data_IF_271108496893
#
_entry.id   IF_271108496893
#
_cell.length_a   1.000
_cell.length_b   1.000
_cell.length_c   1.000
_cell.angle_alpha   90.00
_cell.angle_beta   90.00
_cell.angle_gamma   90.00
#
_symmetry.space_group_name_H-M   'P 1'
#
loop_
_entity.id
_entity.type
_entity.pdbx_description
1 polymer ?
#
# COMPACT_ATOMS: atom_id res chain seq x y z
N UNK A 1 27.90 -34.57 -10.86
CA UNK A 1 27.27 -33.32 -9.69
C UNK A 1 27.31 -33.98 -8.90
N UNK A 2 27.63 -32.73 -7.80
CA UNK A 2 27.22 -33.75 -6.31
C UNK A 2 26.12 -32.82 -5.92
N UNK A 3 25.44 -34.10 -5.58
CA UNK A 3 24.41 -33.90 -4.84
C UNK A 3 24.57 -33.93 -3.07
N UNK A 4 24.39 -32.94 -2.48
CA UNK A 4 24.43 -32.51 -1.32
C UNK A 4 22.86 -32.74 -0.37
N UNK A 5 23.16 -33.96 0.20
CA UNK A 5 22.70 -34.64 0.83
C UNK A 5 21.61 -33.62 2.10
N UNK A 6 20.17 -33.04 2.46
CA UNK A 6 19.91 -32.13 3.19
C UNK A 6 18.71 -33.19 4.03
N UNK A 7 19.15 -33.01 5.54
CA UNK A 7 18.80 -34.00 6.18
C UNK A 7 17.08 -33.48 6.42
N UNK A 8 16.01 -34.33 6.67
CA UNK A 8 14.82 -34.37 6.68
C UNK A 8 14.39 -33.32 7.74
N UNK A 9 13.71 -32.28 7.88
CA UNK A 9 12.82 -31.70 9.51
C UNK A 9 12.39 -32.43 10.21
N UNK A 10 12.56 -32.42 11.26
CA UNK A 10 12.08 -33.23 12.59
C UNK A 10 10.07 -33.25 11.71
N UNK A 11 9.20 -33.79 12.46
CA UNK A 11 7.86 -33.98 12.57
C UNK A 11 7.44 -32.72 13.75
N UNK A 12 8.24 -32.70 14.27
CA UNK A 12 7.79 -31.43 15.58
C UNK A 12 8.24 -30.11 15.20
N UNK A 13 8.83 -30.03 13.92
CA UNK A 13 9.44 -28.53 13.52
C UNK A 13 8.08 -27.68 12.89
N UNK A 14 7.13 -28.41 12.19
CA UNK A 14 6.02 -27.65 12.63
C UNK A 14 5.13 -27.91 13.78
N UNK A 15 4.50 -26.81 14.30
CA UNK A 15 3.65 -27.17 15.61
C UNK A 15 2.78 -25.97 15.24
N UNK A 16 1.71 -25.66 15.23
CA UNK A 16 0.62 -25.06 14.83
C UNK A 16 0.09 -24.24 16.40
N UNK A 17 -0.02 -24.94 17.44
CA UNK A 17 -0.32 -24.86 18.90
C UNK A 17 0.85 -24.30 19.67
N UNK A 18 2.10 -24.08 18.97
CA UNK A 18 3.20 -23.31 19.61
C UNK A 18 2.26 -21.87 19.90
N UNK A 19 2.65 -20.95 20.96
CA UNK A 19 2.25 -19.63 21.13
C UNK A 19 2.98 -18.58 20.16
N UNK A 20 1.92 -17.32 19.88
CA UNK A 20 2.58 -16.98 18.66
C UNK A 20 3.61 -16.11 19.04
N UNK A 21 4.88 -16.09 17.75
CA UNK A 21 5.86 -15.45 18.06
C UNK A 21 6.02 -13.87 18.14
N UNK A 22 6.61 -12.98 17.47
CA UNK A 22 6.83 -11.59 17.77
C UNK A 22 6.14 -11.69 16.15
N UNK A 23 6.84 -11.49 15.35
CA UNK A 23 6.58 -11.40 14.26
C UNK A 23 4.91 -11.52 13.70
N UNK A 24 4.25 -12.70 14.03
CA UNK A 24 3.24 -13.26 13.65
C UNK A 24 2.31 -12.26 14.45
N UNK A 25 2.48 -12.09 15.48
CA UNK A 25 1.65 -10.40 16.54
C UNK A 25 1.55 -9.44 15.42
N UNK A 26 3.01 -8.82 14.93
CA UNK A 26 2.94 -7.88 13.94
C UNK A 26 2.05 -8.19 12.91
N UNK A 27 2.46 -9.34 12.43
CA UNK A 27 1.64 -9.22 10.50
C UNK A 27 -0.12 -9.29 11.07
N UNK A 28 -0.33 -9.47 12.50
CA UNK A 28 -1.64 -9.89 12.84
C UNK A 28 -2.34 -8.51 12.65
N UNK A 29 -1.73 -7.95 13.59
CA UNK A 29 -1.55 -6.30 13.89
C UNK A 29 -1.46 -5.63 12.69
N UNK A 30 -0.74 -5.76 11.75
CA UNK A 30 -0.60 -4.50 10.56
C UNK A 30 -2.31 -5.36 9.73
N UNK A 31 -2.42 -6.33 9.77
CA UNK A 31 -3.62 -6.89 8.76
C UNK A 31 -5.03 -6.32 9.27
N UNK A 32 -5.07 -6.15 10.52
CA UNK A 32 -6.13 -5.36 11.38
C UNK A 32 -6.18 -4.48 10.68
N UNK A 33 -5.16 -3.99 10.73
CA UNK A 33 -5.18 -1.74 10.13
C UNK A 33 -5.82 -2.40 8.92
N UNK A 34 -5.23 -3.39 7.74
CA UNK A 34 -5.56 -3.20 6.54
C UNK A 34 -7.75 -3.59 6.78
N UNK A 35 -7.95 -4.92 7.81
CA UNK A 35 -9.32 -4.86 7.73
C UNK A 35 -10.04 -4.06 7.88
N UNK A 36 -10.02 -2.72 8.60
CA UNK A 36 -10.79 -1.62 8.81
C UNK A 36 -11.26 -1.01 8.03
N UNK A 37 -10.10 -1.35 6.67
CA UNK A 37 -10.41 -0.45 5.61
C UNK A 37 -11.42 -1.24 4.69
N UNK A 38 -11.89 -2.68 4.84
CA UNK A 38 -12.73 -3.22 4.46
C UNK A 38 -13.91 -2.58 4.46
N UNK A 39 -14.88 -3.10 3.14
CA UNK A 39 -16.51 -3.06 3.53
C UNK A 39 -17.03 -3.89 4.10
N UNK A 40 -17.91 -3.97 5.22
CA UNK A 40 -18.61 -4.59 6.09
C UNK A 40 -18.88 -6.03 5.73
N UNK A 41 -18.72 -6.00 4.14
CA UNK A 41 -19.60 -7.73 3.43
C UNK A 41 -18.04 -8.60 3.78
N UNK A 42 -16.45 -7.82 3.55
CA UNK A 42 -15.80 -8.59 3.78
C UNK A 42 -14.65 -8.72 4.73
N UNK A 43 -15.47 -8.25 5.71
CA UNK A 43 -14.82 -8.51 7.16
C UNK A 43 -15.21 -9.78 7.36
N UNK A 44 -13.90 -10.11 8.09
CA UNK A 44 -13.79 -11.54 8.80
C UNK A 44 -14.25 -11.25 10.46
N UNK A 45 -15.14 -11.66 10.51
CA UNK A 45 -15.58 -11.88 11.94
C UNK A 45 -14.64 -12.35 12.94
N UNK A 46 -13.52 -12.71 13.18
CA UNK A 46 -12.57 -13.12 13.88
C UNK A 46 -11.91 -10.90 15.11
N UNK A 47 -12.13 -11.95 16.15
CA UNK A 47 -11.31 -11.06 17.33
C UNK A 47 -10.28 -11.83 17.99
N UNK A 48 -8.73 -10.45 17.42
CA UNK A 48 -7.78 -10.46 17.47
C UNK A 48 -7.55 -11.15 18.48
N UNK A 49 -7.71 -10.75 19.98
CA UNK A 49 -7.49 -11.04 21.20
C UNK A 49 -7.57 -12.82 21.61
N UNK A 50 -8.10 -12.83 20.89
CA UNK A 50 -8.49 -14.62 20.91
C UNK A 50 -7.19 -15.62 20.30
N UNK A 51 -6.57 -14.95 19.57
CA UNK A 51 -5.77 -15.96 19.04
C UNK A 51 -4.41 -15.46 19.77
N UNK A 52 -4.21 -17.12 20.19
CA UNK A 52 -3.13 -17.07 21.17
C UNK A 52 -1.67 -17.93 20.53
N UNK A 53 -1.95 -19.07 19.61
CA UNK A 53 -1.39 -20.14 18.62
C UNK A 53 -0.98 -19.57 17.29
N UNK A 54 0.28 -19.88 16.75
CA UNK A 54 0.71 -19.86 15.34
C UNK A 54 -0.49 -20.47 14.09
N UNK A 55 -1.17 -21.32 14.55
CA UNK A 55 -1.94 -21.92 13.69
C UNK A 55 -3.40 -20.94 13.99
N UNK A 56 -3.61 -20.37 14.86
CA UNK A 56 -4.94 -19.58 14.81
C UNK A 56 -4.42 -17.90 13.74
N UNK A 57 -2.99 -17.69 14.15
CA UNK A 57 -2.45 -16.33 13.44
C UNK A 57 -2.52 -16.41 12.20
N UNK A 58 -2.40 -18.06 11.27
CA UNK A 58 -2.06 -18.20 10.22
C UNK A 58 -3.31 -18.16 9.43
N UNK A 59 -4.78 -18.60 10.52
CA UNK A 59 -6.06 -18.86 9.88
C UNK A 59 -6.31 -17.69 9.67
N UNK A 60 -6.02 -16.76 10.67
CA UNK A 60 -7.15 -15.45 10.44
C UNK A 60 -5.85 -14.61 9.70
N UNK A 61 -4.71 -14.70 9.19
CA UNK A 61 -4.19 -14.23 7.97
C UNK A 61 -4.51 -14.71 6.70
N UNK A 62 -4.78 -15.75 6.38
CA UNK A 62 -5.11 -16.05 5.62
C UNK A 62 -7.02 -15.74 4.99
N UNK A 63 -7.66 -15.68 6.67
CA UNK A 63 -8.96 -15.52 6.11
C UNK A 63 -9.22 -13.73 5.57
N UNK A 64 -8.18 -12.75 6.13
CA UNK A 64 -7.74 -11.21 5.27
C UNK A 64 -7.46 -11.41 4.02
N UNK A 65 -6.42 -12.31 3.79
CA UNK A 65 -5.80 -11.66 2.34
C UNK A 65 -6.98 -12.24 1.40
N UNK A 66 -7.00 -13.73 1.76
CA UNK A 66 -8.53 -14.64 0.81
C UNK A 66 -9.24 -12.97 0.78
N UNK A 67 -10.02 -12.77 1.79
CA UNK A 67 -11.07 -11.49 1.25
C UNK A 67 -10.29 -10.11 1.04
N UNK A 68 -9.44 -9.64 0.74
CA UNK A 68 -8.66 -8.94 0.10
C UNK A 68 -8.51 -9.29 -1.23
N UNK A 69 -8.06 -10.39 -2.14
CA UNK A 69 -8.13 -10.71 -2.95
C UNK A 69 -9.96 -11.24 -3.74
N UNK A 70 -10.21 -11.40 -3.14
CA UNK A 70 -11.78 -11.42 -3.56
C UNK A 70 -12.26 -10.48 -3.73
N UNK A 71 -12.17 -8.90 -2.75
CA UNK A 71 -12.59 -7.45 -2.87
C UNK A 71 -11.87 -6.90 -4.25
N UNK A 72 -10.55 -7.03 -4.37
CA UNK A 72 -9.59 -7.15 -5.76
C UNK A 72 -10.50 -8.04 -7.11
N UNK A 73 -10.64 -9.07 -6.95
CA UNK A 73 -11.39 -9.79 -8.02
C UNK A 73 -12.65 -8.64 -8.42
N UNK A 74 -13.90 -8.53 -7.35
CA UNK A 74 -15.19 -8.02 -7.64
C UNK A 74 -14.70 -6.36 -7.98
N UNK A 75 -13.58 -5.60 -7.57
CA UNK A 75 -13.57 -4.07 -7.94
C UNK A 75 -12.81 -4.27 -9.18
N UNK A 76 -11.86 -5.03 -9.37
CA UNK A 76 -11.21 -5.15 -10.71
C UNK A 76 -11.84 -5.08 -11.88
N UNK A 77 -13.05 -5.92 -11.62
CA UNK A 77 -14.54 -5.83 -13.20
C UNK A 77 -14.14 -4.06 -13.31
N UNK A 78 -14.20 -3.19 -12.14
CA UNK A 78 -14.17 -1.50 -13.08
C UNK A 78 -12.91 -1.46 -13.48
N UNK A 79 -11.42 -1.70 -13.47
CA UNK A 79 -10.49 -1.09 -13.05
C UNK A 79 -9.18 -1.71 -14.36
N UNK A 80 -9.49 -2.89 -15.00
CA UNK A 80 -8.41 -3.78 -15.47
C UNK A 80 -8.83 -3.86 -17.28
N UNK A 81 -8.74 -2.84 -17.51
CA UNK A 81 -8.04 -2.88 -19.42
C UNK A 81 -6.88 -3.49 -18.62
N UNK A 82 -6.68 -4.31 -19.69
CA UNK A 82 -4.60 -4.70 -19.95
C UNK A 82 -4.15 -3.21 -19.65
N UNK A 83 -3.10 -3.21 -18.54
CA UNK A 83 -1.81 -2.49 -18.38
C UNK A 83 -0.79 -2.51 -19.65
N UNK A 84 -0.88 -3.19 -20.43
CA UNK A 84 0.09 -3.64 -21.54
C UNK A 84 -0.51 -2.17 -22.43
N UNK A 85 -1.90 -1.97 -22.52
CA UNK A 85 -2.20 -1.19 -23.33
C UNK A 85 -1.97 0.01 -23.48
N UNK A 86 -1.34 0.59 -21.95
CA UNK A 86 -0.72 2.32 -21.37
C UNK A 86 0.64 2.23 -21.91
N UNK A 87 1.43 1.63 -22.72
CA UNK A 87 2.26 1.34 -23.08
C UNK A 87 3.03 2.19 -24.10
N UNK A 88 2.01 2.70 -24.80
CA UNK A 88 1.64 3.31 -26.37
C UNK A 88 1.46 4.75 -26.88
N UNK A 89 0.76 4.88 -25.19
CA UNK A 89 0.69 6.42 -25.39
C UNK A 89 1.99 6.94 -25.47
N UNK A 90 2.88 7.79 -26.14
CA UNK A 90 4.03 8.70 -26.41
C UNK A 90 3.34 10.05 -26.03
N UNK A 91 3.45 10.73 -25.12
CA UNK A 91 3.21 12.14 -25.32
C UNK A 91 3.17 12.68 -25.79
N UNK A 92 2.27 13.16 -27.01
CA UNK A 92 2.43 14.53 -28.03
C UNK A 92 2.73 15.41 -26.98
N UNK A 93 3.89 16.44 -27.30
CA UNK A 93 4.59 17.20 -26.64
C UNK A 93 3.27 18.29 -26.90
N UNK A 94 2.68 19.17 -25.69
CA UNK A 94 1.98 20.42 -26.04
C UNK A 94 2.83 20.89 -26.48
N UNK A 95 2.74 21.81 -27.88
CA UNK A 95 3.79 22.94 -28.52
C UNK A 95 3.07 23.88 -27.18
N UNK A 96 3.94 24.64 -26.74
CA UNK A 96 4.17 25.75 -25.72
C UNK A 96 3.43 27.10 -26.93
N UNK A 97 2.17 27.45 -26.32
CA UNK A 97 1.88 28.94 -26.82
C UNK A 97 2.73 29.79 -26.95
N UNK A 98 3.31 30.62 -27.87
CA UNK A 98 3.98 31.46 -27.59
C UNK A 98 2.92 32.52 -27.16
N UNK A 99 3.21 33.47 -26.18
CA UNK A 99 3.16 34.42 -25.53
C UNK A 99 3.64 35.33 -25.96
N UNK A 100 2.59 36.22 -26.75
CA UNK A 100 3.15 37.61 -27.58
C UNK A 100 3.53 38.69 -26.71
N UNK A 101 4.95 39.64 -27.13
CA UNK A 101 5.86 40.25 -26.12
C UNK A 101 4.74 41.56 -25.73
N UNK A 102 5.64 41.78 -24.32
CA UNK A 102 4.93 42.57 -23.65
C UNK A 102 4.89 44.14 -24.39
N UNK A 103 3.87 45.66 -24.32
CA UNK A 103 4.31 46.74 -24.56
C UNK A 103 5.16 47.04 -22.76
N UNK A 104 5.77 48.21 -23.45
CA UNK A 104 6.78 48.47 -22.09
C UNK A 104 6.24 49.89 -21.44
N UNK A 105 5.89 50.68 -20.45
CA UNK A 105 5.14 51.53 -19.65
C UNK A 105 6.42 52.02 -18.51
N UNK A 106 7.11 52.79 -18.32
CA UNK A 106 7.88 53.58 -17.56
C UNK A 106 8.08 53.84 -16.09
N UNK A 107 9.02 53.51 -16.14
CA UNK A 107 9.68 54.12 -14.19
C UNK A 107 9.02 55.55 -14.17
N UNK A 108 9.30 55.30 -12.77
CA UNK A 108 9.63 56.87 -11.74
C UNK A 108 9.70 56.29 -10.47
N UNK A 109 10.93 55.79 -9.57
CA UNK A 109 11.67 56.67 -9.38
C UNK A 109 11.48 57.10 -8.06
N UNK A 110 11.89 56.99 -7.07
CA UNK A 110 12.44 57.62 -5.76
C UNK A 110 11.21 57.86 -4.57
N UNK A 111 11.19 57.62 -3.14
CA UNK A 111 12.60 57.88 -2.20
C UNK A 111 12.24 57.95 -0.62
N UNK A 112 12.83 57.04 -0.25
CA UNK A 112 12.83 57.06 1.25
C UNK A 112 11.10 57.06 2.48
N UNK A 113 11.67 56.07 3.56
CA UNK A 113 11.88 57.13 4.74
C UNK A 113 11.43 56.42 6.28
N UNK A 114 12.33 55.70 6.86
CA UNK A 114 12.41 55.22 8.17
C UNK A 114 11.02 55.84 8.98
N UNK A 115 10.49 54.29 9.73
CA UNK A 115 10.56 54.63 11.49
C UNK A 115 10.21 52.90 12.41
N UNK A 116 11.62 53.09 12.94
CA UNK A 116 11.35 52.35 14.25
C UNK A 116 10.62 52.82 15.17
N UNK A 117 9.16 51.98 16.02
CA UNK A 117 8.54 52.32 17.03
C UNK A 117 7.67 51.46 17.31
N UNK A 118 7.94 50.46 18.57
CA UNK A 118 7.99 50.87 19.97
C UNK A 118 8.81 49.43 20.20
#
# INVERSE_FOLDING_TARGET
MTVIPIPKKPRAAFNPNRPVSSLLKTQVLHLREVEKLFPPAYRPEIYINTIKTEGEAAEYIRSVTQALHRLHREGAGERVGPIAASAERKPARKTRQKSKPKPKSKKLSKTGKKKKRS
#
